data_IF_747657441156
#
_entry.id   IF_747657441156
#
_cell.length_a   1.000
_cell.length_b   1.000
_cell.length_c   1.000
_cell.angle_alpha   90.00
_cell.angle_beta   90.00
_cell.angle_gamma   90.00
#
_symmetry.space_group_name_H-M   'P 1'
#
loop_
_entity.id
_entity.type
_entity.pdbx_description
1 polymer ?
#
# COMPACT_ATOMS: atom_id res chain seq x y z
N UNK A 1 -14.23 -46.06 -18.91
CA UNK A 1 -15.21 -44.85 -17.84
C UNK A 1 -14.07 -43.90 -17.71
N UNK A 2 -13.73 -43.01 -18.78
CA UNK A 2 -13.22 -41.92 -18.78
C UNK A 2 -13.03 -41.01 -17.84
N UNK A 3 -12.32 -40.17 -16.98
CA UNK A 3 -12.44 -39.05 -15.81
C UNK A 3 -11.76 -37.84 -16.76
N UNK A 4 -12.10 -37.15 -17.33
CA UNK A 4 -12.23 -35.68 -18.40
C UNK A 4 -12.98 -34.79 -17.38
N UNK A 5 -12.56 -33.69 -16.76
CA UNK A 5 -12.88 -32.22 -17.01
C UNK A 5 -12.53 -31.64 -15.38
N UNK A 6 -11.26 -30.88 -15.09
CA UNK A 6 -11.05 -30.34 -14.11
C UNK A 6 -9.12 -29.87 -15.16
N UNK A 7 -9.67 -28.89 -15.90
CA UNK A 7 -8.84 -27.85 -15.68
C UNK A 7 -9.43 -25.86 -15.63
N UNK A 8 -10.66 -25.83 -15.61
CA UNK A 8 -10.99 -24.57 -15.77
C UNK A 8 -11.19 -23.67 -14.31
N UNK A 9 -10.81 -24.16 -13.14
CA UNK A 9 -11.13 -23.89 -12.06
C UNK A 9 -9.69 -23.21 -11.31
N UNK A 10 -8.58 -23.58 -11.74
CA UNK A 10 -7.38 -23.96 -11.56
C UNK A 10 -6.78 -21.82 -11.61
N UNK A 11 -7.16 -21.63 -13.19
CA UNK A 11 -6.41 -20.25 -13.67
C UNK A 11 -6.87 -18.77 -12.90
N UNK A 12 -8.23 -19.03 -12.59
CA UNK A 12 -8.63 -18.22 -11.35
C UNK A 12 -8.31 -18.03 -10.25
N UNK A 13 -7.76 -19.15 -9.45
CA UNK A 13 -7.54 -18.95 -8.22
C UNK A 13 -6.13 -18.18 -8.22
N UNK A 14 -5.19 -18.31 -9.45
CA UNK A 14 -3.80 -18.07 -9.69
C UNK A 14 -4.26 -16.53 -9.06
N UNK A 15 -4.80 -15.82 -10.37
CA UNK A 15 -5.24 -14.01 -10.52
C UNK A 15 -5.69 -13.58 -9.04
N UNK A 16 -6.28 -14.19 -8.55
CA UNK A 16 -6.86 -13.81 -7.04
C UNK A 16 -5.72 -13.65 -6.19
N UNK A 17 -4.36 -14.84 -6.36
CA UNK A 17 -3.07 -14.37 -5.18
C UNK A 17 -2.42 -13.23 -5.56
N UNK A 18 -2.60 -12.80 -7.09
CA UNK A 18 -1.58 -11.77 -7.18
C UNK A 18 -2.31 -10.43 -6.63
N UNK A 19 -3.98 -10.34 -6.44
CA UNK A 19 -3.98 -9.05 -5.76
C UNK A 19 -4.29 -8.87 -4.28
N UNK A 20 -3.79 -10.09 -3.59
CA UNK A 20 -3.67 -10.12 -2.09
C UNK A 20 -2.38 -9.98 -1.91
N UNK A 21 -1.17 -10.44 -2.77
CA UNK A 21 -0.03 -10.14 -2.65
C UNK A 21 0.94 -9.12 -3.24
N UNK A 22 0.57 -8.54 -4.46
CA UNK A 22 0.25 -7.42 -5.19
C UNK A 22 -0.27 -6.41 -3.83
N UNK A 23 0.26 -6.08 -2.73
CA UNK A 23 -0.42 -4.99 -2.23
C UNK A 23 -0.06 -3.70 -2.57
N UNK A 24 -1.53 -3.29 -3.52
CA UNK A 24 -0.99 -2.18 -4.57
C UNK A 24 -1.10 -0.86 -3.56
N UNK A 25 -0.13 0.12 -4.09
CA UNK A 25 0.49 0.87 -3.19
C UNK A 25 -0.33 1.70 -2.76
N UNK A 26 -1.90 1.12 -3.30
CA UNK A 26 -2.67 2.45 -2.31
C UNK A 26 -3.93 2.14 -1.00
N UNK A 27 -3.47 0.90 -1.00
CA UNK A 27 -4.49 0.46 0.01
C UNK A 27 -3.66 -0.76 0.76
N UNK A 28 -2.73 -1.07 0.39
CA UNK A 28 -1.90 -1.99 1.83
C UNK A 28 -0.59 -1.77 1.46
N UNK A 29 -0.26 -0.51 0.79
CA UNK A 29 0.99 -0.32 0.86
C UNK A 29 1.74 0.42 2.28
N UNK A 30 2.24 0.13 3.03
CA UNK A 30 2.59 0.89 3.82
C UNK A 30 3.42 1.95 3.13
N UNK A 31 3.66 3.38 4.04
CA UNK A 31 4.35 4.42 4.16
C UNK A 31 5.36 4.38 3.49
N UNK A 32 6.51 5.43 2.60
CA UNK A 32 7.81 5.79 2.48
C UNK A 32 8.50 6.37 4.09
N UNK A 33 9.46 6.32 4.18
CA UNK A 33 10.30 7.09 4.78
C UNK A 33 9.74 8.77 4.81
N UNK A 34 9.44 9.25 6.00
CA UNK A 34 8.91 10.23 6.09
C UNK A 34 7.72 10.66 5.59
N UNK A 35 6.96 9.99 5.44
CA UNK A 35 5.16 10.31 5.11
C UNK A 35 4.69 10.81 6.39
N UNK A 36 4.92 10.57 7.26
CA UNK A 36 3.93 11.05 8.67
C UNK A 36 4.83 12.24 9.18
N UNK A 37 5.86 12.60 8.94
CA UNK A 37 6.38 14.25 9.48
C UNK A 37 5.43 15.06 9.79
N UNK A 38 5.92 15.66 10.69
CA UNK A 38 4.91 17.14 11.40
C UNK A 38 4.69 17.94 10.33
N UNK A 39 3.47 18.68 10.29
CA UNK A 39 3.01 19.83 8.94
C UNK A 39 2.37 20.96 10.60
N UNK A 40 2.54 22.29 9.68
CA UNK A 40 1.66 22.97 10.07
C UNK A 40 -0.40 22.59 10.30
N UNK A 41 -0.98 22.71 11.18
CA UNK A 41 -2.23 23.12 11.22
C UNK A 41 -2.74 24.01 10.19
N UNK A 42 -4.23 23.99 10.20
CA UNK A 42 -4.94 24.21 8.81
C UNK A 42 -4.18 24.44 7.51
N UNK A 43 -3.49 23.38 7.21
CA UNK A 43 -2.82 23.26 5.39
C UNK A 43 -3.57 22.60 5.42
N UNK A 44 -3.42 22.46 3.63
CA UNK A 44 -3.40 21.45 2.70
C UNK A 44 -2.27 20.94 2.08
N UNK A 45 -2.64 19.74 2.24
CA UNK A 45 -1.63 18.95 1.44
C UNK A 45 -1.89 18.11 0.34
N UNK A 46 -1.20 18.17 -0.89
CA UNK A 46 -2.32 17.35 -2.02
C UNK A 46 -0.72 16.47 -2.19
N UNK A 47 -0.57 15.04 -2.32
CA UNK A 47 0.09 13.80 -3.13
C UNK A 47 -0.36 13.23 -4.27
N UNK A 48 0.35 13.73 -5.26
CA UNK A 48 -0.23 12.74 -6.59
C UNK A 48 1.05 11.66 -6.85
N UNK A 49 0.35 10.57 -7.06
CA UNK A 49 1.17 8.94 -6.48
C UNK A 49 1.16 8.57 -8.01
N UNK A 50 2.54 7.99 -8.84
CA UNK A 50 2.23 7.15 -9.68
C UNK A 50 3.65 6.17 -9.50
N UNK A 51 2.81 4.51 -9.23
CA UNK A 51 3.44 3.31 -8.93
C UNK A 51 3.33 2.52 -10.26
N UNK A 52 4.56 1.60 -10.01
CA UNK A 52 4.30 0.81 -11.29
C UNK A 52 4.75 -0.49 -10.20
N UNK A 53 4.10 -2.09 -10.32
CA UNK A 53 4.63 -3.14 -9.42
C UNK A 53 4.57 -4.17 -10.69
N UNK A 54 5.83 -5.15 -10.42
CA UNK A 54 5.80 -6.32 -11.44
C UNK A 54 5.76 -7.17 -10.33
N UNK A 55 5.00 -8.40 -10.74
CA UNK A 55 5.54 -9.62 -10.25
C UNK A 55 5.12 -10.66 -11.20
N UNK A 56 6.05 -12.28 -10.54
CA UNK A 56 5.96 -13.32 -11.22
C UNK A 56 5.74 -14.36 -10.23
N UNK A 57 4.76 -15.11 -10.66
CA UNK A 57 4.16 -15.79 -9.91
C UNK A 57 4.26 -17.69 -10.31
N UNK A 58 4.72 -18.59 -9.83
CA UNK A 58 4.91 -19.59 -10.27
C UNK A 58 3.27 -20.84 -10.73
N UNK A 59 3.65 -21.34 -11.52
CA UNK A 59 1.71 -22.07 -11.48
C UNK A 59 2.03 -22.95 -11.14
N UNK A 60 1.49 -23.77 -10.43
CA UNK A 60 1.64 -25.56 -9.55
C UNK A 60 1.09 -26.02 -10.89
N UNK A 61 2.42 -26.70 -11.25
CA UNK A 61 1.83 -28.19 -12.70
C UNK A 61 3.03 -28.63 -12.97
N UNK A 62 2.81 -30.01 -13.71
CA UNK A 62 3.87 -30.50 -14.43
C UNK A 62 4.87 -30.00 -15.03
N UNK A 63 4.22 -28.93 -15.69
CA UNK A 63 5.25 -27.62 -16.59
C UNK A 63 6.19 -26.36 -16.00
N UNK A 64 7.44 -26.63 -15.10
CA UNK A 64 8.18 -26.00 -14.11
C UNK A 64 7.93 -24.56 -14.68
N UNK A 65 8.28 -24.21 -16.34
CA UNK A 65 8.32 -22.89 -17.01
C UNK A 65 6.65 -22.26 -17.23
N UNK A 66 5.78 -22.62 -16.94
CA UNK A 66 4.71 -21.79 -16.37
C UNK A 66 4.55 -20.67 -15.44
N UNK A 67 4.39 -19.28 -15.73
CA UNK A 67 4.49 -18.43 -14.78
C UNK A 67 3.58 -17.52 -15.10
N UNK A 68 2.81 -17.14 -14.14
CA UNK A 68 1.81 -15.75 -14.46
C UNK A 68 2.28 -14.97 -14.07
N UNK A 69 2.77 -13.57 -14.54
CA UNK A 69 3.20 -12.31 -14.93
C UNK A 69 1.72 -11.57 -14.61
N UNK A 70 2.36 -10.42 -13.48
CA UNK A 70 1.13 -9.26 -13.58
C UNK A 70 2.17 -8.22 -13.38
N UNK A 71 1.42 -7.32 -14.10
CA UNK A 71 1.66 -5.44 -14.06
C UNK A 71 0.88 -5.00 -13.63
N UNK A 72 1.08 -3.95 -12.57
CA UNK A 72 0.58 -2.80 -11.84
C UNK A 72 1.09 -1.40 -12.23
N UNK A 73 0.68 -0.40 -12.89
CA UNK A 73 0.21 0.80 -12.80
C UNK A 73 -0.61 1.67 -12.34
N UNK A 74 -0.04 2.03 -11.33
CA UNK A 74 -1.40 2.72 -9.55
C UNK A 74 -0.58 4.13 -9.94
N UNK A 75 -2.12 5.04 -9.89
CA UNK A 75 -1.78 6.65 -10.05
C UNK A 75 -2.75 6.67 -8.34
N UNK A 76 -2.51 7.66 -7.38
CA UNK A 76 -3.68 8.48 -6.54
C UNK A 76 -3.20 9.88 -6.24
N UNK A 77 -4.64 10.30 -6.33
CA UNK A 77 -4.16 11.58 -5.35
C UNK A 77 -4.87 11.69 -4.05
N UNK A 78 -3.96 12.26 -3.36
CA UNK A 78 -4.45 12.35 -1.85
C UNK A 78 -4.77 13.70 -1.18
N UNK A 79 -5.33 14.12 -0.96
CA UNK A 79 -5.62 15.42 -0.26
C UNK A 79 -5.97 15.27 1.21
N UNK A 80 -5.90 15.94 1.87
CA UNK A 80 -5.19 16.22 3.24
C UNK A 80 -5.74 17.29 3.74
N UNK A 81 -6.11 17.79 4.88
CA UNK A 81 -6.62 19.21 5.91
C UNK A 81 -5.86 18.10 7.26
N UNK A 82 -5.14 19.20 7.49
CA UNK A 82 -3.88 19.43 8.63
C UNK A 82 -5.49 20.47 9.66
N UNK A 83 -5.09 19.69 10.95
CA UNK A 83 -6.06 20.17 11.92
C UNK A 83 -5.17 20.08 13.39
N UNK A 84 -5.64 21.15 14.24
CA UNK A 84 -5.44 20.98 16.01
C UNK A 84 -6.07 19.81 16.39
N UNK A 85 -5.48 18.46 17.09
CA UNK A 85 -6.17 17.63 18.05
C UNK A 85 -5.83 17.76 19.70
N UNK A 86 -6.42 18.65 20.28
CA UNK A 86 -5.96 18.80 21.76
C UNK A 86 -5.02 19.40 21.68
N UNK A 87 -4.35 20.04 20.74
CA UNK A 87 -2.63 20.54 20.98
C UNK A 87 -1.75 19.85 20.15
N UNK A 88 -1.95 18.56 19.29
CA UNK A 88 -1.28 17.86 18.44
C UNK A 88 -2.07 18.12 16.92
N UNK A 89 -0.67 17.90 16.17
CA UNK A 89 -1.41 18.14 14.87
C UNK A 89 -2.14 17.06 14.22
N UNK A 90 -2.72 16.57 13.60
CA UNK A 90 -3.49 15.63 13.03
C UNK A 90 -3.98 15.68 11.73
N UNK A 91 -5.10 15.02 11.22
CA UNK A 91 -5.34 15.71 9.76
C UNK A 91 -6.64 14.59 9.62
N UNK A 92 -7.09 14.74 7.78
CA UNK A 92 -8.17 13.58 7.63
C UNK A 92 -7.84 14.02 6.36
N UNK A 93 -7.99 13.01 5.64
CA UNK A 93 -7.45 12.76 3.62
C UNK A 93 -8.64 11.90 3.39
N UNK A 94 -8.59 12.30 2.03
CA UNK A 94 -9.28 11.71 1.15
C UNK A 94 -8.40 10.73 0.26
N UNK A 95 -8.25 9.32 -0.47
CA UNK A 95 -7.49 9.27 -1.63
C UNK A 95 -8.32 8.42 -2.56
N UNK A 96 -8.09 8.90 -3.94
CA UNK A 96 -8.27 8.62 -4.81
C UNK A 96 -7.50 7.64 -5.66
N UNK A 97 -7.60 6.30 -6.11
CA UNK A 97 -7.40 5.87 -6.63
C UNK A 97 -7.52 5.32 -8.10
N UNK A 98 -6.60 4.89 -8.75
CA UNK A 98 -7.03 4.39 -10.38
C UNK A 98 -5.63 3.65 -10.38
N UNK A 99 -6.16 2.32 -11.42
CA UNK A 99 -5.13 1.45 -11.57
C UNK A 99 -5.98 1.14 -12.74
N UNK A 100 -4.36 0.79 -13.17
CA UNK A 100 -4.48 -0.77 -14.86
C UNK A 100 -3.23 -1.76 -13.91
N UNK A 101 -3.89 -2.91 -14.24
CA UNK A 101 -3.56 -4.07 -14.21
C UNK A 101 -3.54 -4.93 -15.23
N UNK A 102 -3.04 -5.70 -15.42
CA UNK A 102 -2.49 -6.88 -16.57
C UNK A 102 -1.94 -7.82 -15.74
N UNK A 103 -2.33 -9.23 -16.50
CA UNK A 103 -1.92 -10.42 -15.91
C UNK A 103 -2.19 -11.20 -17.69
N UNK A 104 -0.90 -11.72 -17.24
CA UNK A 104 0.14 -12.36 -18.63
C UNK A 104 0.42 -13.89 -18.61
N UNK A 105 -0.52 -15.19 -18.74
CA UNK A 105 0.42 -16.32 -18.63
C UNK A 105 0.63 -17.11 -19.94
N UNK A 106 0.62 -18.33 -20.37
CA UNK A 106 1.43 -18.87 -21.32
C UNK A 106 -0.10 -18.88 -22.52
N UNK A 107 -1.05 -18.74 -21.92
CA UNK A 107 -2.30 -18.96 -22.86
C UNK A 107 -3.02 -18.04 -22.61
N UNK A 108 -3.05 -17.28 -21.73
CA UNK A 108 -4.29 -16.21 -21.44
C UNK A 108 -3.25 -14.58 -21.32
N UNK A 109 -4.48 -13.02 -21.31
CA UNK A 109 -3.68 -12.10 -21.49
C UNK A 109 -4.87 -11.57 -20.99
N UNK A 110 -5.20 -10.62 -19.50
CA UNK A 110 -5.99 -10.10 -19.29
C UNK A 110 -5.75 -8.62 -18.52
N UNK A 111 -6.17 -7.64 -19.05
CA UNK A 111 -6.16 -5.91 -18.71
C UNK A 111 -7.13 -5.88 -18.44
N UNK A 112 -7.54 -4.66 -17.30
CA UNK A 112 -8.27 -3.76 -16.92
C UNK A 112 -7.54 -2.88 -16.21
N UNK A 113 -8.55 -1.17 -16.37
CA UNK A 113 -8.54 -0.48 -15.97
C UNK A 113 -9.08 0.65 -15.63
N UNK A 114 -9.35 1.51 -14.27
CA UNK A 114 -10.82 1.80 -13.83
C UNK A 114 -10.10 2.49 -12.03
N UNK A 115 -11.25 3.03 -11.76
CA UNK A 115 -11.07 3.85 -10.50
C UNK A 115 -10.85 2.86 -9.17
N UNK A 116 -10.33 2.21 -8.46
CA UNK A 116 -9.92 1.65 -6.90
C UNK A 116 -11.27 2.19 -6.47
N UNK A 117 -10.60 1.40 -5.13
CA UNK A 117 -11.38 1.90 -4.09
C UNK A 117 -11.01 3.12 -3.26
N UNK A 118 -12.12 3.96 -3.31
CA UNK A 118 -11.59 5.08 -2.26
C UNK A 118 -11.33 5.48 -1.32
N UNK A 119 -10.17 5.76 -0.57
CA UNK A 119 -9.72 5.47 0.97
C UNK A 119 -10.09 6.84 1.83
N UNK A 120 -10.40 7.01 2.87
CA UNK A 120 -10.68 8.21 4.16
C UNK A 120 -9.67 7.86 5.13
N UNK A 121 -8.25 8.45 5.28
CA UNK A 121 -7.24 8.61 6.33
C UNK A 121 -7.70 9.65 7.64
N UNK A 122 -7.62 9.29 8.60
CA UNK A 122 -7.67 9.91 9.96
C UNK A 122 -6.08 9.48 10.53
N UNK A 123 -5.79 10.61 10.99
CA UNK A 123 -4.20 10.54 11.50
C UNK A 123 -4.17 11.67 12.89
N UNK A 124 -3.15 11.16 13.45
CA UNK A 124 -3.36 12.40 14.83
C UNK A 124 -1.77 11.56 15.35
N UNK A 125 -1.01 12.91 15.76
CA UNK A 125 -0.30 12.47 16.71
C UNK A 125 -0.29 12.54 18.35
N UNK A 126 0.18 10.95 19.13
CA UNK A 126 -0.08 10.64 20.36
C UNK A 126 1.13 11.34 21.01
N UNK A 127 2.45 11.23 20.63
CA UNK A 127 3.36 12.02 21.41
C UNK A 127 4.37 12.64 20.40
N UNK A 128 4.52 13.92 20.94
CA UNK A 128 5.54 15.14 19.72
C UNK A 128 4.53 15.37 18.88
N UNK A 129 4.90 15.92 18.18
CA UNK A 129 4.30 16.25 16.75
C UNK A 129 3.21 17.32 17.31
N UNK A 130 3.77 18.60 17.88
CA UNK A 130 2.74 19.87 18.34
C UNK A 130 2.06 20.11 17.18
N UNK A 131 0.76 20.76 17.32
CA UNK A 131 0.14 21.55 16.56
C UNK A 131 0.38 23.11 16.71
N UNK A 132 1.00 23.18 15.56
CA UNK A 132 1.63 25.03 15.09
C UNK A 132 1.13 25.55 14.16
N UNK A 133 0.42 26.71 14.62
CA UNK A 133 0.17 27.56 12.95
C UNK A 133 1.55 27.34 12.24
N UNK A 134 1.73 27.67 10.67
CA UNK A 134 2.13 27.73 9.82
C UNK A 134 3.60 28.92 9.95
N UNK A 135 3.19 30.31 10.88
CA UNK A 135 4.09 31.36 11.46
C UNK A 135 5.13 30.80 12.35
N UNK A 136 4.34 29.75 13.41
CA UNK A 136 5.08 28.73 14.59
C UNK A 136 5.82 27.51 13.93
N UNK A 137 5.38 27.15 13.34
CA UNK A 137 6.20 25.93 12.47
C UNK A 137 7.17 26.45 11.95
N UNK A 138 6.91 27.51 10.97
CA UNK A 138 8.61 27.71 10.57
C UNK A 138 10.20 28.09 11.50
N UNK A 139 9.53 28.37 12.57
CA UNK A 139 10.79 27.98 13.76
C UNK A 139 10.66 26.21 14.02
N UNK A 140 9.78 25.56 13.61
CA UNK A 140 9.87 24.27 14.58
C UNK A 140 10.99 23.42 14.24
N UNK A 141 11.39 23.04 15.19
CA UNK A 141 12.65 22.20 15.72
C UNK A 141 12.23 20.94 15.72
N UNK A 142 13.07 19.83 14.36
CA UNK A 142 11.92 18.48 14.56
C UNK A 142 12.24 17.42 15.66
N UNK A 143 11.95 16.90 15.95
CA UNK A 143 11.66 15.67 17.09
C UNK A 143 10.85 14.82 17.25
N UNK A 144 11.33 13.89 18.21
CA UNK A 144 10.64 12.10 17.88
C UNK A 144 9.37 12.71 18.32
N UNK A 145 8.55 12.04 17.97
CA UNK A 145 7.11 11.53 17.98
C UNK A 145 6.62 10.68 17.89
N UNK A 146 5.04 10.13 17.82
CA UNK A 146 4.35 8.96 17.75
C UNK A 146 3.06 9.22 17.21
N UNK A 147 2.42 8.51 15.98
CA UNK A 147 1.08 8.91 15.87
C UNK A 147 0.35 7.85 15.51
N UNK A 148 -0.97 8.15 15.92
CA UNK A 148 -1.82 7.03 15.50
C UNK A 148 -2.34 7.17 14.22
N UNK A 149 -3.06 6.35 13.37
CA UNK A 149 -3.78 6.61 11.51
C UNK A 149 -4.89 5.17 11.73
N UNK A 150 -5.51 5.61 10.99
CA UNK A 150 -6.72 5.00 10.61
C UNK A 150 -7.21 5.08 9.47
N UNK A 151 -6.93 4.41 8.12
CA UNK A 151 -7.10 4.02 7.56
C UNK A 151 -8.55 3.55 6.86
N UNK A 152 -9.28 3.70 6.16
CA UNK A 152 -11.10 3.08 5.88
C UNK A 152 -10.86 2.92 4.52
N UNK A 153 -10.69 1.87 3.65
CA UNK A 153 -11.40 1.60 1.87
C UNK A 153 -12.67 1.59 2.17
N UNK A 154 -13.28 2.04 0.76
CA UNK A 154 -14.83 1.51 0.54
C UNK A 154 -14.60 0.98 -0.45
N UNK A 155 -16.10 -0.06 -0.65
CA UNK A 155 -16.29 -0.90 -1.85
C UNK A 155 -16.93 0.49 -2.80
N UNK A 156 -16.28 1.28 -3.22
CA UNK A 156 -16.94 2.37 -4.32
C UNK A 156 -15.97 2.18 -5.65
N UNK A 157 -15.03 1.57 -5.32
CA UNK A 157 -14.33 1.59 -6.89
C UNK A 157 -14.92 0.42 -8.08
N UNK A 158 -14.55 0.50 -9.24
CA UNK A 158 -15.32 0.02 -10.10
C UNK A 158 -15.28 -1.03 -10.27
N UNK A 159 -15.87 -2.31 -10.05
CA UNK A 159 -16.26 -4.04 -9.82
C UNK A 159 -17.19 -4.02 -11.05
N UNK A 160 -17.04 -5.75 -11.03
CA UNK A 160 -17.50 -6.34 -11.90
C UNK A 160 -17.46 -7.94 -11.37
N UNK A 161 -18.49 -8.47 -11.24
CA UNK A 161 -18.35 -10.17 -10.38
C UNK A 161 -17.96 -10.83 -11.23
N UNK A 162 -18.40 -10.30 -12.72
CA UNK A 162 -18.19 -11.78 -14.02
C UNK A 162 -16.41 -11.73 -14.18
N UNK A 163 -15.74 -10.85 -13.88
CA UNK A 163 -14.33 -10.51 -14.11
C UNK A 163 -13.55 -11.41 -13.52
N UNK A 164 -12.33 -12.09 -13.95
CA UNK A 164 -11.80 -12.31 -12.59
C UNK A 164 -10.54 -11.50 -11.95
N UNK A 165 -10.31 -10.25 -13.17
CA UNK A 165 -9.33 -9.09 -12.87
C UNK A 165 -10.29 -7.91 -12.40
N UNK A 166 -10.20 -7.12 -11.27
CA UNK A 166 -11.03 -6.28 -10.76
C UNK A 166 -10.23 -4.90 -10.46
N UNK A 167 -10.42 -3.50 -10.95
CA UNK A 167 -9.82 -2.53 -10.41
C UNK A 167 -9.85 -1.93 -8.85
N UNK A 168 -10.89 -2.20 -8.33
CA UNK A 168 -11.45 -2.67 -6.56
C UNK A 168 -11.82 -3.79 -6.60
N UNK A 169 -12.04 -4.38 -5.02
CA UNK A 169 -11.44 -5.37 -4.42
C UNK A 169 -13.41 -5.77 -4.00
N UNK A 170 -13.77 -4.63 -4.24
CA UNK A 170 -15.84 -4.63 -3.72
C UNK A 170 -15.66 -5.33 -2.31
N UNK A 171 -14.85 -4.14 -1.35
CA UNK A 171 -15.11 -4.89 0.28
C UNK A 171 -14.84 -3.82 0.86
N UNK A 172 -14.68 -3.73 2.13
CA UNK A 172 -14.04 -2.78 3.37
C UNK A 172 -12.93 -3.00 3.51
N UNK A 173 -12.01 -2.27 3.71
CA UNK A 173 -10.63 -2.03 4.34
C UNK A 173 -10.33 -1.21 5.70
N UNK A 174 -9.94 -2.17 6.34
CA UNK A 174 -9.45 -1.08 7.70
C UNK A 174 -8.41 -1.88 7.98
N UNK A 175 -7.48 0.03 7.91
CA UNK A 175 -5.88 -0.31 8.52
C UNK A 175 -5.52 0.48 9.78
N UNK A 176 -5.46 0.06 10.74
CA UNK A 176 -5.32 0.72 12.20
C UNK A 176 -3.67 0.64 12.16
N UNK A 177 -2.96 2.07 12.32
CA UNK A 177 -1.23 2.07 12.04
C UNK A 177 -0.76 2.69 13.46
N UNK A 178 0.31 2.45 14.00
CA UNK A 178 0.83 2.87 14.96
C UNK A 178 2.67 3.12 14.84
N UNK A 179 2.47 4.35 14.11
CA UNK A 179 4.03 5.16 13.97
C UNK A 179 4.61 5.40 14.85
N UNK A 180 6.17 5.44 15.36
CA UNK A 180 7.28 5.85 16.05
C UNK A 180 8.51 6.63 15.23
N UNK A 181 8.83 7.54 15.06
CA UNK A 181 9.51 8.25 14.16
C UNK A 181 10.78 9.16 15.46
N UNK A 182 11.70 8.94 15.46
CA UNK A 182 12.88 9.56 16.63
C UNK A 182 13.68 9.59 15.51
N UNK A 183 14.20 10.68 16.18
CA UNK A 183 15.23 11.90 15.45
C UNK A 183 16.43 12.26 16.32
N UNK A 184 17.93 11.78 15.90
CA UNK A 184 19.06 12.21 17.13
C UNK A 184 18.93 13.68 17.05
N UNK A 185 19.25 14.06 16.05
CA UNK A 185 19.85 15.18 15.22
C UNK A 185 18.85 16.26 14.46
N UNK A 186 18.04 16.46 15.36
CA UNK A 186 17.11 17.50 14.95
C UNK A 186 16.53 17.49 13.69
N UNK A 187 15.92 16.34 13.05
CA UNK A 187 15.10 16.13 11.48
C UNK A 187 16.24 15.80 10.43
N UNK A 188 17.70 15.53 10.71
CA UNK A 188 18.37 15.18 9.84
C UNK A 188 18.22 14.00 9.65
N UNK A 189 18.47 12.93 10.30
CA UNK A 189 18.51 11.33 10.70
C UNK A 189 17.39 11.14 10.83
N UNK A 190 16.39 10.43 10.56
CA UNK A 190 15.39 9.73 11.01
C UNK A 190 15.19 8.16 11.11
N UNK A 191 14.60 7.63 12.49
CA UNK A 191 14.34 6.48 12.32
C UNK A 191 12.88 6.35 12.68
N UNK A 192 12.08 4.72 11.86
CA UNK A 192 10.30 5.22 12.05
C UNK A 192 10.58 3.83 12.25
N UNK A 193 9.58 3.31 12.79
CA UNK A 193 8.88 2.20 12.39
C UNK A 193 6.93 2.38 12.64
N UNK A 194 6.34 1.08 11.76
CA UNK A 194 5.05 1.60 11.62
C UNK A 194 4.46 0.03 11.71
N UNK A 195 3.83 -0.12 12.38
CA UNK A 195 3.34 -1.38 13.04
C UNK A 195 1.44 -1.21 12.54
N UNK A 196 0.89 -2.10 11.85
CA UNK A 196 -0.26 -1.89 11.02
C UNK A 196 -0.69 -3.33 11.22
N UNK A 197 -2.42 -3.48 10.94
CA UNK A 197 -2.90 -4.32 11.09
C UNK A 197 -4.40 -4.28 9.85
N UNK A 198 -4.34 -4.87 8.64
CA UNK A 198 -5.46 -4.94 7.96
C UNK A 198 -6.28 -5.69 8.24
N UNK A 199 -7.72 -5.90 8.07
CA UNK A 199 -8.93 -6.13 8.21
C UNK A 199 -9.91 -5.70 6.97
N UNK A 200 -10.27 -6.94 6.33
CA UNK A 200 -11.26 -7.18 6.03
C UNK A 200 -12.48 -7.52 5.87
N UNK A 201 -13.61 -6.63 5.13
CA UNK A 201 -14.96 -7.66 4.87
C UNK A 201 -15.08 -8.48 3.91
N UNK A 202 -15.84 -9.53 3.93
CA UNK A 202 -16.28 -10.34 2.94
C UNK A 202 -16.74 -9.89 1.36
N UNK A 203 -15.97 -10.10 0.37
CA UNK A 203 -16.50 -10.17 -1.02
C UNK A 203 -17.78 -10.97 -1.48
N UNK A 204 -19.16 -10.37 -1.15
CA UNK A 204 -19.97 -12.02 -1.59
C UNK A 204 -20.39 -11.74 -2.91
N UNK A 205 -19.44 -11.33 -4.23
CA UNK A 205 -19.87 -11.46 -5.31
C UNK A 205 -18.44 -11.61 -6.20
N UNK A 206 -17.49 -12.16 -5.59
CA UNK A 206 -16.53 -12.62 -5.96
C UNK A 206 -16.63 -13.32 -7.18
N UNK A 207 -16.09 -13.43 -8.46
CA UNK A 207 -16.44 -14.06 -9.28
C UNK A 207 -17.72 -15.05 -9.71
N UNK A 208 -18.47 -14.10 -9.49
CA UNK A 208 -20.03 -14.53 -9.47
C UNK A 208 -20.55 -15.28 -10.75
N UNK A 209 -20.30 -16.45 -11.06
CA UNK A 209 -21.53 -17.30 -11.89
C UNK A 209 -21.81 -18.33 -11.00
N UNK A 210 -21.58 -18.91 -9.45
CA UNK A 210 -22.11 -19.01 -8.17
C UNK A 210 -21.91 -18.24 -7.53
N UNK A 211 -22.55 -18.50 -6.86
CA UNK A 211 -22.49 -17.53 -4.86
C UNK A 211 -21.21 -17.65 -4.60
N UNK A 212 -19.63 -17.10 -5.16
CA UNK A 212 -18.71 -17.07 -4.90
C UNK A 212 -18.46 -16.14 -3.53
N UNK A 213 -17.92 -16.46 -2.70
CA UNK A 213 -17.85 -15.62 -0.94
C UNK A 213 -16.36 -15.42 -1.33
N UNK A 214 -15.16 -14.39 -0.86
CA UNK A 214 -14.23 -14.37 -0.86
C UNK A 214 -13.96 -13.72 0.03
N UNK A 215 -13.24 -14.30 1.15
CA UNK A 215 -12.79 -14.10 2.82
C UNK A 215 -11.36 -14.33 2.86
N UNK A 216 -10.46 -12.73 4.03
CA UNK A 216 -9.39 -12.68 3.83
C UNK A 216 -9.47 -12.66 5.82
N UNK A 217 -8.39 -13.52 6.17
CA UNK A 217 -7.77 -13.31 7.00
C UNK A 217 -6.87 -11.72 7.30
N UNK A 218 -7.11 -11.28 8.44
CA UNK A 218 -5.98 -10.50 8.87
C UNK A 218 -4.23 -10.10 8.55
N UNK A 219 -3.94 -8.97 7.92
CA UNK A 219 -2.81 -8.69 7.16
C UNK A 219 -1.98 -7.57 8.52
N UNK A 220 -0.62 -8.47 9.01
CA UNK A 220 -0.17 -7.57 9.81
C UNK A 220 1.31 -7.38 8.88
N UNK A 221 1.47 -5.68 9.05
CA UNK A 221 2.40 -5.50 8.33
C UNK A 221 3.58 -4.36 9.41
N UNK A 222 4.98 -4.88 9.32
CA UNK A 222 5.91 -4.16 10.26
C UNK A 222 7.28 -3.53 9.10
N UNK A 223 7.41 -2.21 9.17
CA UNK A 223 7.45 -1.32 8.63
C UNK A 223 8.85 -0.48 9.41
N UNK A 224 10.01 -0.49 8.72
CA UNK A 224 11.12 0.34 9.04
C UNK A 224 11.81 1.04 8.30
N UNK A 225 12.51 1.94 8.46
CA UNK A 225 12.66 3.52 7.86
C UNK A 225 14.01 4.06 8.26
N UNK A 226 15.25 4.04 7.86
CA UNK A 226 16.19 4.95 8.26
C UNK A 226 16.07 5.96 7.26
N UNK A 227 16.39 7.35 7.66
CA UNK A 227 16.66 8.42 6.84
C UNK A 227 17.11 9.39 7.17
N UNK A 228 18.17 9.68 6.29
CA UNK A 228 19.19 11.26 6.35
C UNK A 228 19.40 12.20 5.03
N UNK A 229 19.57 13.17 5.77
CA UNK A 229 19.64 14.72 4.68
C UNK A 229 21.54 14.45 4.37
N UNK A 230 20.99 14.45 2.56
CA UNK A 230 22.12 14.55 2.71
C UNK A 230 22.56 15.97 2.29
N UNK A 231 21.67 16.67 1.57
CA UNK A 231 22.11 18.10 1.75
C UNK A 231 20.36 18.80 2.64
N UNK A 232 20.66 20.19 3.08
CA UNK A 232 19.49 20.86 3.17
C UNK A 232 17.63 20.53 2.05
N UNK A 233 18.36 19.91 0.73
CA UNK A 233 17.26 19.73 0.09
C UNK A 233 17.13 18.11 -0.59
N UNK A 234 17.76 17.51 -0.19
CA UNK A 234 17.82 15.76 -0.28
C UNK A 234 18.28 14.94 0.26
N UNK A 235 17.28 13.92 0.93
CA UNK A 235 17.29 13.15 1.79
C UNK A 235 17.33 11.74 0.93
N UNK A 236 17.87 10.37 1.88
CA UNK A 236 18.33 9.40 0.80
C UNK A 236 17.34 8.07 2.35
N UNK A 237 17.32 7.12 1.61
CA UNK A 237 16.32 6.21 2.72
C UNK A 237 16.49 5.02 2.21
N UNK A 238 16.77 4.10 3.52
CA UNK A 238 16.76 2.49 3.27
C UNK A 238 15.62 2.22 3.97
N UNK A 239 14.85 1.18 3.61
CA UNK A 239 13.68 0.65 3.99
C UNK A 239 13.11 -0.80 3.90
N UNK A 240 12.88 -1.47 5.00
CA UNK A 240 12.35 -2.68 5.28
C UNK A 240 10.39 -2.90 5.44
N UNK A 241 10.33 -3.96 4.71
CA UNK A 241 9.18 -4.20 5.03
C UNK A 241 8.60 -5.78 5.25
N UNK A 242 7.99 -5.75 6.58
CA UNK A 242 7.61 -7.13 6.65
C UNK A 242 6.11 -7.67 6.33
N UNK A 243 5.68 -8.36 5.59
CA UNK A 243 4.07 -8.73 5.88
C UNK A 243 3.51 -10.18 5.83
N UNK A 244 2.62 -10.85 6.82
CA UNK A 244 2.10 -11.88 7.85
C UNK A 244 1.20 -11.76 7.63
N UNK A 245 0.39 -12.88 7.43
CA UNK A 245 -0.82 -13.37 7.30
C UNK A 245 -1.63 -12.76 5.79
N UNK A 246 -3.05 -12.23 6.28
CA UNK A 246 -3.81 -12.19 5.11
C UNK A 246 -4.44 -13.15 3.81
N UNK A 247 -4.26 -14.64 4.71
CA UNK A 247 -4.36 -15.90 3.34
C UNK A 247 -5.98 -15.54 3.41
N UNK A 248 -6.50 -15.67 1.86
CA UNK A 248 -7.73 -15.89 1.37
C UNK A 248 -8.50 -17.17 1.91
N UNK A 249 -9.86 -17.03 1.72
CA UNK A 249 -10.42 -18.76 1.25
C UNK A 249 -11.67 -17.94 -0.16
N UNK A 250 -11.68 -19.01 -0.40
CA UNK A 250 -13.17 -19.15 -1.64
C UNK A 250 -14.20 -20.41 -0.99
N UNK A 251 -15.47 -19.56 -0.60
CA UNK A 251 -16.46 -20.49 -0.35
C UNK A 251 -15.71 -21.11 0.73
N UNK A 252 -15.29 -20.28 1.88
CA UNK A 252 -14.80 -21.31 3.02
C UNK A 252 -13.34 -22.43 2.45
N UNK A 253 -12.79 -22.43 1.37
CA UNK A 253 -11.74 -23.12 1.38
C UNK A 253 -10.73 -22.21 1.03
N UNK A 254 -9.82 -22.52 2.00
CA UNK A 254 -8.33 -21.52 2.26
C UNK A 254 -7.99 -21.77 1.00
N UNK A 255 -6.88 -20.92 0.33
CA UNK A 255 -6.01 -20.77 -0.73
C UNK A 255 -4.30 -21.22 -0.33
N UNK A 256 -3.95 -21.12 0.67
CA UNK A 256 -2.39 -21.66 1.25
C UNK A 256 -1.89 -20.44 0.61
N UNK A 257 -2.46 -19.28 0.33
CA UNK A 257 -1.46 -17.70 0.31
C UNK A 257 -1.56 -16.99 1.16
N UNK A 258 -0.83 -17.14 2.07
CA UNK A 258 -0.86 -16.23 3.27
C UNK A 258 0.37 -16.06 3.29
N UNK A 259 0.98 -14.72 3.42
CA UNK A 259 1.82 -13.79 3.04
C UNK A 259 2.88 -14.24 4.12
N UNK A 260 4.19 -13.61 4.07
CA UNK A 260 5.44 -14.34 5.17
C UNK A 260 6.11 -13.40 3.97
N UNK A 261 6.45 -12.25 3.58
CA UNK A 261 7.48 -11.72 2.62
C UNK A 261 8.13 -10.85 3.50
N UNK A 262 9.23 -10.96 3.26
CA UNK A 262 10.41 -9.42 3.80
C UNK A 262 10.75 -8.74 2.05
N UNK A 263 10.23 -7.17 2.12
CA UNK A 263 10.87 -6.32 0.97
C UNK A 263 11.77 -5.61 1.56
N UNK A 264 12.45 -5.05 0.68
CA UNK A 264 13.88 -4.47 0.90
C UNK A 264 13.15 -3.49 0.23
N UNK A 265 13.93 -1.96 0.10
CA UNK A 265 13.71 -1.08 -0.57
C UNK A 265 14.84 0.52 -0.33
N UNK A 266 14.76 1.52 -1.03
CA UNK A 266 15.27 2.65 -0.56
C UNK A 266 14.58 3.57 -1.51
N UNK A 267 15.08 4.62 -1.24
CA UNK A 267 14.11 5.88 -1.09
C UNK A 267 14.82 7.24 -1.52
N UNK A 268 14.54 8.50 -1.98
CA UNK A 268 15.08 9.43 -2.33
C UNK A 268 13.74 10.59 -2.76
N UNK A 269 14.47 11.59 -1.48
CA UNK A 269 13.62 12.59 -1.55
C UNK A 269 14.15 13.81 -1.83
N UNK A 270 13.54 15.00 -2.51
CA UNK A 270 14.21 16.27 -3.01
C UNK A 270 13.25 17.38 -3.01
N UNK A 271 13.81 18.33 -2.31
CA UNK A 271 13.07 19.51 -2.75
C UNK A 271 12.92 20.44 -3.41
N UNK A 272 12.04 20.45 -4.56
CA UNK A 272 12.19 21.04 -5.96
C UNK A 272 11.86 22.46 -6.23
N UNK A 273 10.70 22.71 -5.37
CA UNK A 273 10.12 24.11 -5.83
C UNK A 273 9.57 24.29 -4.02
N UNK A 274 8.91 25.41 -3.65
CA UNK A 274 8.21 25.96 -2.52
C UNK A 274 7.19 25.36 -2.38
N UNK A 275 7.33 24.82 -0.94
CA UNK A 275 6.01 24.32 -0.42
C UNK A 275 6.31 22.73 -0.93
N UNK A 276 7.07 22.42 -2.19
CA UNK A 276 6.67 21.15 -3.19
C UNK A 276 8.01 20.21 -2.93
N UNK A 277 7.66 18.75 -3.15
CA UNK A 277 9.32 18.14 -3.18
C UNK A 277 8.05 16.79 -3.86
N UNK A 278 9.43 16.35 -4.66
CA UNK A 278 9.15 14.80 -4.97
C UNK A 278 10.41 13.64 -3.66
N UNK A 279 9.37 12.58 -4.18
CA UNK A 279 10.05 11.19 -3.56
C UNK A 279 9.69 9.75 -4.41
N UNK A 280 10.77 9.45 -4.67
CA UNK A 280 11.19 8.43 -5.48
C UNK A 280 11.48 6.91 -4.53
N UNK A 281 10.31 6.02 -4.46
CA UNK A 281 10.76 4.91 -3.85
C UNK A 281 11.49 3.75 -5.07
N UNK A 282 12.07 2.90 -4.40
CA UNK A 282 12.15 1.67 -5.23
C UNK A 282 11.95 0.43 -4.07
N UNK A 283 11.36 -1.10 -4.28
CA UNK A 283 11.53 -2.01 -3.23
C UNK A 283 11.04 -3.10 -4.44
N UNK A 284 11.62 -4.48 -3.89
CA UNK A 284 11.96 -5.25 -4.14
C UNK A 284 11.64 -6.76 -2.88
N UNK A 285 11.25 -8.16 -3.25
CA UNK A 285 10.70 -8.85 -1.97
C UNK A 285 11.91 -9.59 -2.40
N UNK A 286 13.39 -10.07 -0.84
CA UNK A 286 14.07 -10.59 -0.66
C UNK A 286 14.17 -12.11 -0.01
N UNK A 287 13.02 -11.69 0.86
CA UNK A 287 12.75 -12.88 1.76
C UNK A 287 11.31 -13.60 1.37
N UNK A 288 10.66 -14.96 1.26
CA UNK A 288 9.56 -15.09 0.64
C UNK A 288 9.08 -16.51 0.74
N UNK A 289 8.02 -17.37 0.71
CA UNK A 289 7.58 -18.70 0.36
C UNK A 289 7.89 -18.84 -0.82
N UNK A 290 8.02 -19.70 -1.38
CA UNK A 290 8.39 -20.64 -2.53
C UNK A 290 6.97 -20.43 -3.95
N UNK A 291 5.50 -20.27 -3.11
CA UNK A 291 4.45 -19.58 -3.42
C UNK A 291 3.76 -18.56 -3.70
N UNK A 292 4.83 -17.81 -2.96
CA UNK A 292 4.45 -16.32 -3.24
C UNK A 292 5.22 -15.98 -4.74
N UNK A 293 4.47 -14.73 -5.27
CA UNK A 293 5.27 -13.80 -6.23
C UNK A 293 6.41 -13.77 -6.21
N UNK A 294 7.36 -13.59 -6.69
CA UNK A 294 8.84 -12.81 -6.56
C UNK A 294 8.39 -10.91 -7.54
N UNK A 295 8.60 -10.32 -6.84
CA UNK A 295 7.61 -8.86 -6.70
C UNK A 295 8.54 -7.94 -6.38
N UNK A 296 8.55 -6.70 -7.49
CA UNK A 296 9.20 -5.37 -7.20
C UNK A 296 8.54 -4.63 -7.85
N UNK A 297 8.67 -3.27 -7.18
CA UNK A 297 7.99 -1.82 -7.53
C UNK A 297 8.80 -0.55 -7.42
N UNK A 298 8.23 0.39 -8.27
CA UNK A 298 8.67 1.83 -7.80
C UNK A 298 7.41 2.75 -7.98
N UNK A 299 7.83 3.43 -6.72
CA UNK A 299 6.81 5.07 -6.95
C UNK A 299 7.46 6.08 -7.04
N UNK A 300 6.85 7.21 -7.68
CA UNK A 300 6.92 8.46 -7.56
C UNK A 300 6.15 8.91 -6.74
N UNK A 301 6.38 10.23 -5.94
CA UNK A 301 5.16 11.13 -5.41
C UNK A 301 6.13 12.09 -5.38
N UNK A 302 4.61 13.56 -5.74
CA UNK A 302 4.61 14.29 -5.89
C UNK A 302 4.25 15.66 -4.86
N UNK A 303 4.43 15.93 -4.37
CA UNK A 303 3.79 16.75 -3.13
C UNK A 303 4.05 18.26 -2.63
N UNK A 304 2.74 18.65 -2.56
CA UNK A 304 2.23 20.22 -2.21
C UNK A 304 1.73 20.36 -1.15
N UNK A 305 2.35 21.56 -0.38
CA UNK A 305 2.07 22.13 0.67
C UNK A 305 1.23 23.51 0.55
N UNK A 306 -0.09 23.93 1.33
CA UNK A 306 -0.24 25.61 1.15
C UNK A 306 -1.26 25.90 2.25
#
# INVERSE_FOLDING_TARGET
>A
MSPLLRPACRAAAAVCVAGGALTLPSEASAGSARDYLNAPIDSWLAFYNVGYAASVTPEDGLDVTARTRTNVVSQSLVLTRTMDYWGRTGGVSIVLPYLYVESSSISDRTAVRGVSDVGFLWQMNIFGGPALSREAFASFVPQTFASFHLFVGTPLGEYEPHRALNPSTNRWTVRPTVNFSYTPDRGWTWLETYVSVVAFTPNNAFQAGSASRLTQQPLAIVEGHVSRNITSRIWLSADAYYNVGGETSINGTRQGNAADTLRLGAGMGARLWPGGDMVLNAESAVAKPESEPNAWGVRLTLRQFW
#
